data_IF_935288279023
#
_entry.id   IF_935288279023
#
_cell.length_a   1.000
_cell.length_b   1.000
_cell.length_c   1.000
_cell.angle_alpha   90.00
_cell.angle_beta   90.00
_cell.angle_gamma   90.00
#
_symmetry.space_group_name_H-M   'P 1'
#
loop_
_entity.id
_entity.type
_entity.pdbx_description
1 polymer ?
#
# COMPACT_ATOMS: atom_id res chain seq x y z
N UNK A 1 -18.63 36.94 24.87
CA UNK A 1 -19.94 36.55 24.63
C UNK A 1 -20.02 36.42 23.32
N UNK A 2 -20.50 37.55 22.57
CA UNK A 2 -20.59 37.41 20.90
C UNK A 2 -19.08 37.00 20.41
N UNK A 3 -18.42 37.74 20.32
CA UNK A 3 -17.10 36.45 19.95
C UNK A 3 -16.87 35.21 20.07
N UNK A 4 -16.93 34.44 20.77
CA UNK A 4 -17.44 33.23 21.03
C UNK A 4 -18.71 33.03 20.21
N UNK A 5 -19.41 33.44 20.08
CA UNK A 5 -20.65 33.02 19.25
C UNK A 5 -21.11 33.37 17.52
N UNK A 6 -19.85 34.24 17.42
CA UNK A 6 -19.50 34.20 15.99
C UNK A 6 -17.92 32.93 15.41
N UNK A 7 -17.08 32.90 16.43
CA UNK A 7 -16.49 31.73 16.37
C UNK A 7 -16.90 30.33 16.23
N UNK A 8 -17.87 30.14 17.06
CA UNK A 8 -18.96 28.83 16.55
C UNK A 8 -19.65 29.17 15.28
N UNK A 9 -20.20 30.01 15.37
CA UNK A 9 -20.97 29.50 13.81
C UNK A 9 -20.34 29.88 12.81
N UNK A 10 -19.22 30.23 12.71
CA UNK A 10 -17.78 30.26 11.46
C UNK A 10 -17.41 28.67 11.34
N UNK A 11 -17.29 28.03 12.63
CA UNK A 11 -16.53 26.60 12.28
C UNK A 11 -17.76 25.54 12.30
N UNK A 12 -18.97 25.90 12.49
CA UNK A 12 -20.17 24.90 11.76
C UNK A 12 -20.28 25.57 10.56
N UNK A 13 -20.30 26.58 10.04
CA UNK A 13 -20.07 26.66 8.55
C UNK A 13 -18.94 26.41 7.66
N UNK A 14 -17.67 26.11 7.99
CA UNK A 14 -17.46 25.57 7.46
C UNK A 14 -17.01 23.95 7.81
N UNK A 15 -17.95 23.29 8.36
CA UNK A 15 -17.71 21.93 8.97
C UNK A 15 -18.96 21.71 7.66
N UNK A 16 -20.48 22.69 7.77
CA UNK A 16 -21.22 22.12 6.68
C UNK A 16 -20.80 21.94 5.33
N UNK A 17 -19.77 23.38 4.62
CA UNK A 17 -19.76 23.81 3.78
C UNK A 17 -18.04 21.90 3.37
N UNK A 18 -17.35 21.89 4.47
CA UNK A 18 -16.48 20.83 4.39
C UNK A 18 -17.55 19.77 3.65
N UNK A 19 -18.51 19.21 4.10
CA UNK A 19 -19.58 18.12 4.27
C UNK A 19 -20.49 18.36 3.02
N UNK A 20 -20.70 19.20 2.58
CA UNK A 20 -21.27 19.21 1.21
C UNK A 20 -20.12 19.13 -0.02
N UNK A 21 -19.62 19.66 0.47
CA UNK A 21 -18.19 19.53 -0.82
C UNK A 21 -17.78 18.06 -0.84
N UNK A 22 -17.84 17.07 0.30
CA UNK A 22 -17.34 15.73 0.17
C UNK A 22 -18.15 15.27 -0.63
N UNK A 23 -19.54 15.50 0.13
CA UNK A 23 -21.05 15.07 -0.22
C UNK A 23 -21.35 14.88 -1.85
N UNK A 24 -20.64 16.42 -2.60
CA UNK A 24 -20.82 16.91 -3.84
C UNK A 24 -19.55 15.82 -4.98
N UNK A 25 -18.62 15.42 -4.25
CA UNK A 25 -17.41 15.15 -4.56
C UNK A 25 -17.88 13.21 -4.99
N UNK A 26 -18.39 12.94 -3.81
CA UNK A 26 -18.86 11.13 -3.62
C UNK A 26 -19.69 11.37 -4.98
N UNK A 27 -21.04 12.22 -4.69
CA UNK A 27 -21.78 11.88 -6.18
C UNK A 27 -20.99 11.84 -7.44
N UNK A 28 -20.34 12.62 -7.32
CA UNK A 28 -19.41 12.90 -8.54
C UNK A 28 -18.63 11.86 -8.85
N UNK A 29 -17.90 11.10 -8.16
CA UNK A 29 -16.99 10.16 -8.36
C UNK A 29 -18.03 9.30 -8.55
N UNK A 30 -19.06 8.52 -7.93
CA UNK A 30 -20.16 7.62 -7.93
C UNK A 30 -20.33 7.24 -9.24
N UNK A 31 -21.13 8.46 -9.89
CA UNK A 31 -21.64 8.96 -11.23
C UNK A 31 -20.50 8.12 -12.42
N UNK A 32 -19.51 8.85 -11.96
CA UNK A 32 -17.90 8.32 -12.83
C UNK A 32 -17.65 7.15 -12.92
N UNK A 33 -17.73 6.42 -11.92
CA UNK A 33 -17.37 5.23 -11.66
C UNK A 33 -18.87 4.35 -11.59
N UNK A 34 -19.94 4.14 -12.09
CA UNK A 34 -21.57 4.19 -12.36
C UNK A 34 -21.12 2.49 -12.35
N UNK A 35 -19.98 2.43 -13.54
CA UNK A 35 -20.44 0.93 -14.49
C UNK A 35 -19.30 -0.10 -14.09
N UNK A 36 -18.26 0.75 -13.01
CA UNK A 36 -17.17 -0.25 -12.20
C UNK A 36 -17.77 -1.03 -11.36
N UNK A 37 -18.33 -2.37 -11.28
CA UNK A 37 -18.58 -3.51 -10.01
C UNK A 37 -17.64 -3.08 -8.89
N UNK A 38 -18.59 -3.98 -7.58
CA UNK A 38 -17.82 -3.45 -6.47
C UNK A 38 -18.81 -3.87 -5.22
N UNK A 39 -18.66 -4.51 -4.01
CA UNK A 39 -19.43 -4.43 -2.99
C UNK A 39 -20.25 -3.05 -2.89
N UNK A 40 -21.67 -3.40 -2.56
CA UNK A 40 -22.75 -1.87 -1.87
C UNK A 40 -22.25 -1.28 -1.49
N UNK A 41 -21.68 -0.10 -1.31
CA UNK A 41 -21.04 1.09 -0.22
C UNK A 41 -22.13 1.30 0.65
N UNK A 42 -21.77 1.19 1.92
CA UNK A 42 -23.44 2.09 2.70
C UNK A 42 -22.90 3.56 3.12
N UNK A 43 -23.52 4.44 3.33
CA UNK A 43 -23.78 5.74 2.89
C UNK A 43 -22.71 6.13 4.18
N UNK A 44 -21.95 7.36 3.59
CA UNK A 44 -20.84 7.86 4.74
C UNK A 44 -19.67 6.91 4.80
N UNK A 45 -20.28 5.49 4.96
CA UNK A 45 -18.90 5.03 5.95
C UNK A 45 -18.20 4.19 4.77
N UNK A 46 -18.95 4.17 3.27
CA UNK A 46 -18.70 2.71 2.10
C UNK A 46 -19.02 1.66 2.72
N UNK A 47 -17.56 0.55 2.48
CA UNK A 47 -16.99 -0.60 2.99
C UNK A 47 -16.18 -0.52 4.30
N UNK A 48 -16.05 0.19 5.11
CA UNK A 48 -15.30 0.80 5.60
C UNK A 48 -15.29 -0.29 6.61
N UNK A 49 -16.64 -0.24 7.18
CA UNK A 49 -16.96 -1.54 8.49
C UNK A 49 -17.15 -2.66 8.08
N UNK A 50 -16.57 -3.17 7.12
CA UNK A 50 -16.61 -4.52 6.69
C UNK A 50 -15.14 -5.04 6.50
N UNK A 51 -13.90 -4.19 6.29
CA UNK A 51 -12.91 -4.11 7.12
C UNK A 51 -12.46 -4.11 8.22
N UNK A 52 -13.04 -2.95 9.15
CA UNK A 52 -12.91 -2.90 10.50
C UNK A 52 -13.13 -4.20 11.53
N UNK A 53 -13.67 -5.45 10.90
CA UNK A 53 -13.77 -6.54 11.50
C UNK A 53 -12.40 -7.06 11.66
N UNK A 54 -11.49 -7.36 10.72
CA UNK A 54 -10.01 -8.22 10.72
C UNK A 54 -9.00 -6.62 11.68
N UNK A 55 -8.35 -7.93 12.04
CA UNK A 55 -7.32 -7.70 13.04
C UNK A 55 -6.07 -8.36 13.04
N UNK A 56 -5.66 -8.87 11.73
CA UNK A 56 -4.54 -8.81 11.34
C UNK A 56 -4.42 -8.95 9.65
N UNK A 57 -3.26 -8.40 8.84
CA UNK A 57 -3.11 -8.69 7.78
C UNK A 57 -3.38 -9.94 6.57
N UNK A 58 -2.87 -10.75 7.69
CA UNK A 58 -3.36 -11.95 6.53
C UNK A 58 -4.71 -12.20 6.67
N UNK A 59 -5.82 -11.61 7.10
CA UNK A 59 -7.40 -11.79 7.11
C UNK A 59 -7.75 -10.39 6.26
N UNK A 60 -7.44 -9.30 6.37
CA UNK A 60 -7.55 -8.19 5.26
C UNK A 60 -7.13 -8.97 3.74
N UNK A 61 -5.86 -9.71 3.45
CA UNK A 61 -5.08 -10.09 2.48
C UNK A 61 -6.28 -11.25 1.96
N UNK A 62 -6.81 -12.15 2.70
CA UNK A 62 -7.65 -12.90 2.11
C UNK A 62 -8.97 -12.50 2.05
N UNK A 63 -9.32 -11.05 2.11
CA UNK A 63 -10.53 -11.03 2.10
C UNK A 63 -10.55 -9.99 0.72
N UNK A 64 -9.33 -9.11 0.56
CA UNK A 64 -9.01 -8.31 -0.32
C UNK A 64 -8.91 -9.29 -2.07
N UNK A 65 -8.25 -11.09 -1.55
CA UNK A 65 -8.67 -12.06 -2.57
C UNK A 65 -9.49 -12.57 -3.06
N UNK A 66 -10.15 -12.24 -2.13
CA UNK A 66 -12.02 -12.76 -2.00
C UNK A 66 -12.94 -11.61 -3.03
N UNK A 67 -12.62 -10.37 -2.76
CA UNK A 67 -12.99 -9.41 -3.35
C UNK A 67 -12.84 -9.60 -5.32
N UNK A 68 -11.22 -9.36 -4.68
CA UNK A 68 -10.66 -9.47 -6.28
C UNK A 68 -11.35 -10.42 -7.27
N UNK A 69 -11.34 -11.56 -6.72
CA UNK A 69 -11.85 -13.39 -7.32
C UNK A 69 -13.31 -12.76 -8.09
N UNK A 70 -13.74 -11.96 -6.65
CA UNK A 70 -15.60 -12.05 -7.16
C UNK A 70 -15.69 -10.90 -8.49
N UNK A 71 -14.86 -9.84 -8.22
CA UNK A 71 -15.06 -8.39 -8.85
C UNK A 71 -14.24 -8.35 -10.07
N UNK A 72 -12.96 -8.32 -9.86
CA UNK A 72 -12.05 -8.32 -11.55
C UNK A 72 -11.83 -9.47 -12.15
N UNK A 73 -13.33 -9.47 -13.14
CA UNK A 73 -13.58 -10.68 -14.29
C UNK A 73 -13.05 -10.22 -15.51
N UNK A 74 -13.20 -10.54 -16.31
CA UNK A 74 -12.61 -10.67 -17.94
C UNK A 74 -14.03 -9.58 -18.29
N UNK A 75 -13.42 -8.76 -19.39
CA UNK A 75 -12.56 -8.49 -19.85
C UNK A 75 -11.68 -7.04 -19.07
N UNK A 76 -12.49 -6.35 -18.34
CA UNK A 76 -11.63 -5.62 -17.77
C UNK A 76 -10.82 -5.66 -16.86
N UNK A 77 -11.20 -6.56 -15.75
CA UNK A 77 -10.72 -6.83 -14.76
C UNK A 77 -10.97 -6.04 -13.42
N UNK A 78 -11.48 -4.97 -13.09
CA UNK A 78 -11.67 -3.99 -12.80
C UNK A 78 -12.68 -4.15 -11.49
N UNK A 79 -12.46 -3.30 -10.23
CA UNK A 79 -13.70 -3.43 -9.23
C UNK A 79 -13.54 -1.47 -8.55
N UNK A 80 -14.19 -1.28 -7.99
CA UNK A 80 -13.86 -0.54 -7.09
C UNK A 80 -14.29 -0.25 -5.42
N UNK A 81 -13.79 0.01 -4.86
CA UNK A 81 -13.81 -0.14 -3.27
C UNK A 81 -14.45 1.66 -2.48
N UNK A 82 -15.21 1.96 -1.82
CA UNK A 82 -15.34 2.63 -1.07
C UNK A 82 -14.63 2.71 0.40
N UNK A 83 -13.67 3.31 1.04
CA UNK A 83 -13.21 3.19 2.47
C UNK A 83 -13.79 4.62 2.82
N UNK A 84 -15.04 5.02 3.21
CA UNK A 84 -15.83 5.85 4.04
C UNK A 84 -15.75 7.09 2.96
N UNK A 85 -15.33 8.34 2.27
CA UNK A 85 -15.66 9.13 1.27
C UNK A 85 -14.59 8.78 0.01
N UNK A 86 -13.32 7.86 0.85
CA UNK A 86 -12.25 8.03 -0.28
C UNK A 86 -12.71 6.44 -1.08
N UNK A 87 -12.91 6.70 -2.60
CA UNK A 87 -12.61 5.71 -3.27
C UNK A 87 -11.39 4.93 -4.03
N UNK A 88 -11.55 3.75 -3.71
CA UNK A 88 -10.03 2.95 -4.22
C UNK A 88 -10.59 2.29 -5.59
N UNK A 89 -9.92 2.35 -6.53
CA UNK A 89 -10.07 1.53 -7.92
C UNK A 89 -9.06 0.18 -7.76
N UNK A 90 -9.63 -0.83 -8.06
CA UNK A 90 -8.14 -1.97 -8.00
C UNK A 90 -8.35 -1.96 -9.86
N UNK A 91 -7.05 -2.77 -10.04
CA UNK A 91 -6.81 -2.66 -11.66
C UNK A 91 -5.97 -4.25 -11.64
N UNK A 92 -6.98 -5.26 -12.18
CA UNK A 92 -5.82 -6.56 -12.54
C UNK A 92 -5.93 -7.01 -14.26
N UNK A 93 -6.78 -5.92 -15.15
CA UNK A 93 -5.85 -6.06 -16.33
C UNK A 93 -4.68 -5.35 -16.80
N UNK A 94 -3.64 -5.87 -17.35
CA UNK A 94 -2.12 -5.17 -17.81
C UNK A 94 -2.38 -3.71 -18.05
N UNK A 95 -3.63 -3.68 -19.77
CA UNK A 95 -3.32 -2.74 -20.29
C UNK A 95 -4.11 -1.23 -19.30
N UNK A 96 -4.75 -1.60 -18.53
CA UNK A 96 -5.02 -0.47 -17.82
C UNK A 96 -4.39 -0.18 -16.46
N UNK A 97 -3.03 -1.37 -15.99
CA UNK A 97 -2.23 -0.81 -15.16
C UNK A 97 -0.60 -0.15 -15.52
N UNK A 98 -0.59 -0.42 -16.99
CA UNK A 98 0.44 0.09 -17.46
C UNK A 98 -0.37 1.91 -18.10
N UNK A 99 -1.60 1.97 -18.17
CA UNK A 99 -2.00 3.03 -19.07
C UNK A 99 -1.88 4.02 -17.31
N UNK A 100 -2.34 3.50 -16.33
CA UNK A 100 -2.21 4.92 -14.50
C UNK A 100 -0.65 5.00 -14.61
N UNK A 101 0.53 3.56 -14.77
CA UNK A 101 1.35 3.53 -14.39
C UNK A 101 2.44 4.44 -14.65
N UNK A 102 1.88 4.98 -16.17
CA UNK A 102 3.11 5.75 -17.38
C UNK A 102 2.06 6.79 -17.04
N UNK A 103 0.95 7.32 -16.58
CA UNK A 103 0.43 8.51 -16.89
C UNK A 103 1.19 9.74 -15.53
N UNK A 104 1.75 10.71 -16.20
CA UNK A 104 1.89 11.77 -15.69
C UNK A 104 1.03 12.21 -14.34
N UNK A 105 -0.18 12.27 -14.43
CA UNK A 105 -1.67 12.49 -13.58
C UNK A 105 -1.42 11.67 -12.54
N UNK A 106 -0.48 10.49 -12.34
CA UNK A 106 -0.49 9.33 -11.22
C UNK A 106 0.63 9.20 -10.57
N UNK A 107 1.38 10.08 -10.63
CA UNK A 107 3.01 9.96 -10.58
C UNK A 107 3.11 9.90 -8.50
N UNK A 108 2.09 10.56 -8.06
CA UNK A 108 1.92 11.12 -6.65
C UNK A 108 1.39 9.95 -6.00
N UNK A 109 1.89 9.26 -4.77
CA UNK A 109 1.23 8.73 -3.60
C UNK A 109 0.41 9.21 -3.05
N UNK A 110 -0.73 7.71 -2.85
CA UNK A 110 -2.05 8.33 -1.92
C UNK A 110 -1.60 8.97 -0.81
N UNK A 111 -2.42 9.86 -0.08
CA UNK A 111 -2.21 10.04 1.53
C UNK A 111 -2.50 9.08 2.23
N UNK A 112 -2.91 7.86 2.07
CA UNK A 112 -2.35 6.77 2.93
C UNK A 112 -1.34 6.53 3.12
N UNK A 113 0.21 6.76 2.53
CA UNK A 113 1.52 6.73 2.80
C UNK A 113 2.26 7.83 3.84
N UNK A 114 1.30 8.74 3.80
CA UNK A 114 1.17 9.66 5.08
C UNK A 114 0.86 8.81 6.49
N UNK A 115 0.85 8.01 6.78
CA UNK A 115 0.13 6.99 7.84
C UNK A 115 1.76 6.13 8.05
N UNK A 116 2.50 6.13 7.15
CA UNK A 116 3.87 5.04 6.97
C UNK A 116 5.02 6.08 7.42
N UNK A 117 4.82 7.48 7.27
CA UNK A 117 5.88 8.63 7.61
C UNK A 117 6.09 8.34 9.38
N UNK A 118 5.08 8.26 9.80
CA UNK A 118 5.33 7.91 11.68
C UNK A 118 6.48 7.10 11.73
N UNK A 119 7.08 6.16 10.59
CA UNK A 119 7.65 5.02 10.60
C UNK A 119 9.41 5.43 10.16
N UNK A 120 8.73 6.60 9.33
CA UNK A 120 10.37 6.93 8.54
C UNK A 120 9.58 7.96 7.19
N UNK A 121 10.52 9.02 7.52
CA UNK A 121 10.25 10.04 5.85
C UNK A 121 10.93 9.81 4.49
N UNK A 122 11.19 8.60 4.32
CA UNK A 122 12.28 8.28 3.42
C UNK A 122 11.20 8.22 1.95
N UNK A 123 12.25 7.50 0.77
CA UNK A 123 11.56 7.04 -0.44
C UNK A 123 10.19 6.47 -0.46
N UNK A 124 10.22 5.79 0.26
CA UNK A 124 8.53 5.02 0.30
C UNK A 124 7.25 5.95 0.92
N UNK A 125 7.96 7.31 1.40
CA UNK A 125 6.84 8.13 1.77
C UNK A 125 6.89 9.25 0.33
N UNK A 126 7.86 10.16 -0.17
CA UNK A 126 8.01 10.94 -0.55
C UNK A 126 7.49 11.25 -1.89
N UNK A 127 7.09 12.19 -2.99
CA UNK A 127 6.79 12.11 -3.89
C UNK A 127 7.32 12.97 -4.92
N UNK A 128 7.58 13.26 -6.13
CA UNK A 128 7.83 14.31 -6.79
C UNK A 128 9.44 14.74 -6.67
N UNK A 129 10.02 15.41 -7.04
CA UNK A 129 11.50 15.58 -7.02
C UNK A 129 12.11 15.33 -5.96
N UNK A 130 11.83 15.41 -4.55
CA UNK A 130 12.16 14.88 -3.78
C UNK A 130 12.14 13.28 -3.24
N UNK A 131 11.05 12.78 -4.40
CA UNK A 131 11.79 10.90 -4.30
C UNK A 131 12.59 10.82 -5.54
N UNK A 132 12.69 11.40 -6.32
CA UNK A 132 13.58 11.53 -7.30
C UNK A 132 15.26 11.63 -7.39
N UNK A 133 15.40 12.77 -5.78
CA UNK A 133 16.63 12.99 -5.25
C UNK A 133 16.97 12.07 -4.32
N UNK A 134 16.40 10.83 -4.24
CA UNK A 134 16.33 10.04 -2.95
C UNK A 134 16.87 8.39 -3.94
N UNK A 135 15.69 8.44 -4.68
CA UNK A 135 15.99 7.34 -5.78
C UNK A 135 17.36 7.47 -6.57
N UNK A 136 18.09 8.34 -7.00
CA UNK A 136 19.08 8.83 -8.17
C UNK A 136 20.22 7.34 -7.38
N UNK A 137 20.68 8.60 -5.91
CA UNK A 137 21.99 7.19 -5.34
C UNK A 137 21.92 5.92 -5.27
N UNK A 138 19.95 5.83 -5.05
CA UNK A 138 19.50 4.04 -4.97
C UNK A 138 20.22 3.27 -6.01
N UNK A 139 19.50 4.06 -7.02
CA UNK A 139 20.00 3.45 -8.37
C UNK A 139 21.39 2.97 -9.04
N UNK A 140 22.36 3.89 -8.00
CA UNK A 140 23.59 3.49 -8.65
C UNK A 140 24.38 2.90 -7.81
N UNK A 141 23.54 2.34 -6.57
CA UNK A 141 24.09 1.44 -5.48
C UNK A 141 23.31 0.14 -5.71
N UNK A 142 21.96 0.05 -6.48
CA UNK A 142 21.20 -1.58 -6.94
C UNK A 142 21.79 -1.67 -8.34
N UNK A 143 22.83 -1.04 -8.91
CA UNK A 143 23.33 -1.49 -10.65
C UNK A 143 23.81 -3.13 -10.38
N UNK A 144 23.79 -3.42 -11.55
CA UNK A 144 24.76 -4.55 -11.64
C UNK A 144 25.98 -5.11 -11.12
N UNK A 145 26.75 -3.80 -11.30
CA UNK A 145 28.00 -4.32 -10.71
C UNK A 145 28.13 -4.23 -9.56
N UNK A 146 27.41 -3.51 -8.54
CA UNK A 146 27.34 -3.16 -7.07
C UNK A 146 26.62 -4.47 -6.59
N UNK A 147 26.01 -5.40 -7.22
CA UNK A 147 24.89 -6.37 -6.99
C UNK A 147 26.61 -7.56 -7.13
N UNK A 148 27.15 -7.48 -8.30
CA UNK A 148 28.42 -8.67 -8.68
C UNK A 148 29.44 -8.77 -7.25
N UNK A 149 29.58 -7.26 -7.26
CA UNK A 149 30.67 -7.12 -6.14
C UNK A 149 30.34 -7.38 -4.89
N UNK A 150 29.10 -7.55 -4.18
CA UNK A 150 28.69 -8.03 -3.53
C UNK A 150 28.46 -9.96 -3.07
N UNK A 151 28.39 -10.46 -4.63
CA UNK A 151 28.00 -11.88 -4.47
C UNK A 151 28.97 -13.12 -3.54
N UNK A 152 30.02 -12.56 -3.12
CA UNK A 152 30.74 -13.24 -2.25
C UNK A 152 30.67 -13.12 -0.85
N UNK A 153 29.93 -12.28 -0.79
CA UNK A 153 29.30 -11.98 1.02
C UNK A 153 27.84 -12.50 0.78
N UNK A 154 26.97 -12.27 -0.23
CA UNK A 154 25.90 -13.75 -0.37
C UNK A 154 25.64 -15.23 -0.22
N UNK A 155 27.06 -15.49 -1.11
CA UNK A 155 27.82 -16.91 -0.95
C UNK A 155 27.71 -16.70 0.53
N UNK A 156 29.12 -16.01 0.84
CA UNK A 156 29.21 -16.51 2.66
C UNK A 156 28.21 -16.65 3.56
N UNK A 157 27.07 -16.21 3.28
CA UNK A 157 26.32 -15.68 4.24
C UNK A 157 25.11 -16.68 3.68
N UNK A 158 24.93 -17.46 2.45
CA UNK A 158 24.60 -18.23 2.35
C UNK A 158 24.33 -20.11 2.97
N UNK A 159 25.68 -20.26 2.51
CA UNK A 159 26.57 -20.97 3.21
C UNK A 159 25.74 -21.28 4.99
N UNK A 160 26.37 -20.13 5.83
CA UNK A 160 25.95 -19.75 6.87
C UNK A 160 24.47 -20.32 7.12
N UNK A 161 23.76 -20.03 6.31
CA UNK A 161 22.48 -20.79 6.61
C UNK A 161 22.20 -22.24 6.11
N UNK A 162 22.95 -22.90 5.49
CA UNK A 162 22.63 -24.07 4.95
C UNK A 162 23.36 -24.69 5.65
N UNK A 163 24.23 -24.56 6.63
CA UNK A 163 25.18 -25.17 7.36
C UNK A 163 23.96 -24.88 8.88
N UNK A 164 23.08 -24.14 9.31
CA UNK A 164 22.12 -24.18 10.21
C UNK A 164 21.35 -25.28 10.39
N UNK A 165 20.54 -25.07 8.78
CA UNK A 165 19.42 -26.50 7.88
C UNK A 165 19.76 -27.58 8.36
N UNK A 166 20.86 -27.90 7.85
CA UNK A 166 21.92 -29.41 8.06
C UNK A 166 21.53 -29.47 9.50
N UNK A 167 21.90 -28.92 10.59
CA UNK A 167 21.63 -29.27 11.97
C UNK A 167 20.05 -29.72 12.09
N UNK A 168 19.09 -29.15 11.84
CA UNK A 168 17.37 -29.27 11.89
C UNK A 168 17.52 -30.41 10.90
N UNK A 169 17.86 -31.09 9.74
CA UNK A 169 17.58 -32.29 8.92
C UNK A 169 18.22 -33.25 9.87
N UNK A 170 19.39 -32.86 10.31
CA UNK A 170 19.81 -34.34 11.37
C UNK A 170 19.93 -34.84 12.22
N UNK A 171 19.09 -34.12 13.03
CA UNK A 171 17.89 -33.90 14.36
C UNK A 171 16.73 -34.15 13.96
N UNK A 172 16.45 -33.62 12.71
CA UNK A 172 14.39 -34.04 12.75
C UNK A 172 13.89 -33.23 13.30
N UNK A 173 14.00 -32.16 13.66
CA UNK A 173 13.37 -31.42 14.41
C UNK A 173 12.85 -30.12 13.65
N UNK A 174 11.57 -29.53 13.93
CA UNK A 174 10.94 -28.51 12.91
C UNK A 174 11.81 -27.38 12.99
N UNK A 175 11.81 -26.98 12.27
CA UNK A 175 12.32 -25.40 11.63
C UNK A 175 11.39 -24.06 11.36
N UNK A 176 11.37 -23.76 12.39
CA UNK A 176 10.27 -21.96 11.50
C UNK A 176 11.16 -21.37 10.24
N UNK A 177 10.94 -21.13 9.57
CA UNK A 177 11.43 -20.73 8.34
C UNK A 177 11.64 -19.52 8.07
N UNK A 178 10.58 -18.68 8.64
CA UNK A 178 10.56 -17.15 8.50
C UNK A 178 11.47 -16.61 9.19
N UNK A 179 11.34 -16.76 10.27
CA UNK A 179 12.68 -16.19 11.53
C UNK A 179 14.31 -16.48 10.76
N UNK A 180 14.72 -17.34 10.32
CA UNK A 180 15.82 -17.42 9.71
C UNK A 180 16.41 -16.98 8.19
N UNK A 181 15.05 -17.00 7.34
CA UNK A 181 14.93 -16.14 6.09
C UNK A 181 14.89 -14.80 6.57
N UNK A 182 14.35 -14.33 7.48
CA UNK A 182 14.35 -13.04 7.85
C UNK A 182 16.02 -12.59 8.42
N UNK A 183 16.49 -13.20 8.98
CA UNK A 183 17.21 -13.08 9.65
C UNK A 183 18.89 -12.81 8.55
N UNK A 184 18.98 -14.01 7.33
CA UNK A 184 19.32 -14.07 6.64
C UNK A 184 19.48 -13.22 5.48
N UNK A 185 18.13 -12.36 5.42
CA UNK A 185 17.61 -11.69 4.44
C UNK A 185 18.53 -10.27 5.12
N UNK A 186 18.42 -9.63 6.56
CA UNK A 186 19.17 -8.45 7.24
C UNK A 186 20.67 -8.53 7.17
N UNK A 187 21.06 -9.72 7.41
CA UNK A 187 22.50 -9.65 7.44
C UNK A 187 23.18 -9.70 5.80
N UNK A 188 22.44 -10.38 4.71
CA UNK A 188 22.86 -9.61 3.45
C UNK A 188 22.28 -8.28 3.00
N UNK A 189 21.12 -7.68 3.61
CA UNK A 189 21.13 -6.03 3.65
C UNK A 189 22.12 -5.46 4.11
N UNK A 190 22.48 -6.01 5.48
CA UNK A 190 23.15 -5.05 6.12
C UNK A 190 25.23 -5.29 6.04
N UNK A 191 24.99 -6.40 5.33
CA UNK A 191 26.82 -6.47 5.07
C UNK A 191 26.92 -7.10 6.26
N UNK A 192 26.19 -7.25 7.02
CA UNK A 192 26.75 -7.68 8.62
C UNK A 192 27.02 -9.31 8.63
#
# INVERSE_FOLDING_TARGET
>A
MLALTLLIGLLVAIIIWYLISLTLWAIRAARLTENIPGPKPLPIIGNALHFSSFNTLDELTDEFLILFKKYCKPPDKIFKIWLGPKLGIVLGNPKHIEKVLSSKDALEKDSVYQYVEITGNGLFVRNGPEWQELRKPLNKLLNKKMIESNLEMFYEKSLKLCNIWEKYVKTGEYLELKHYITNYSLDTLAGQ
#
